data_IF_344258197862
#
_entry.id   IF_344258197862
#
_cell.length_a   1.000
_cell.length_b   1.000
_cell.length_c   1.000
_cell.angle_alpha   90.00
_cell.angle_beta   90.00
_cell.angle_gamma   90.00
#
_symmetry.space_group_name_H-M   'P 1'
#
loop_
_entity.id
_entity.type
_entity.pdbx_description
1 polymer ?
#
# COMPACT_ATOMS: atom_id res chain seq x y z
N UNK A 1 3.37 8.45 -7.57
CA UNK A 1 2.92 9.71 -7.65
C UNK A 1 1.79 10.11 -6.54
N UNK A 2 2.03 11.07 -5.59
CA UNK A 2 0.60 11.22 -4.64
C UNK A 2 0.05 12.06 -5.57
N UNK A 3 0.27 12.90 -6.17
CA UNK A 3 -0.74 14.00 -7.05
C UNK A 3 -1.73 13.07 -8.14
N UNK A 4 -0.61 12.02 -9.14
CA UNK A 4 -1.39 11.28 -10.26
C UNK A 4 -2.37 9.95 -9.39
N UNK A 5 -2.38 10.24 -7.95
CA UNK A 5 -3.32 8.38 -7.41
C UNK A 5 -1.97 7.51 -8.26
N UNK A 6 -0.98 7.42 -8.67
CA UNK A 6 -0.12 5.91 -8.96
C UNK A 6 1.03 5.65 -8.11
N UNK A 7 1.45 4.26 -8.55
CA UNK A 7 2.50 3.82 -8.55
C UNK A 7 3.54 3.69 -9.31
N UNK A 8 4.82 4.16 -9.32
CA UNK A 8 5.56 4.37 -10.46
C UNK A 8 7.33 2.58 -9.56
N UNK A 9 7.12 2.37 -10.39
CA UNK A 9 7.90 0.75 -10.41
C UNK A 9 9.59 2.18 -11.39
N UNK A 10 10.91 1.97 -10.67
CA UNK A 10 11.85 1.95 -10.98
C UNK A 10 12.88 1.07 -10.98
N UNK A 11 13.86 1.08 -11.92
CA UNK A 11 14.75 0.47 -11.57
C UNK A 11 16.20 1.41 -11.58
N UNK A 12 16.99 0.64 -10.64
CA UNK A 12 18.19 1.83 -10.24
C UNK A 12 19.58 0.92 -10.96
N UNK A 13 20.11 1.99 -11.53
CA UNK A 13 21.84 1.78 -12.01
C UNK A 13 22.55 1.33 -10.56
N UNK A 14 23.32 0.23 -10.08
CA UNK A 14 23.48 0.28 -8.73
C UNK A 14 25.04 1.04 -8.60
N UNK A 15 25.61 1.38 -10.01
CA UNK A 15 27.30 1.38 -10.25
C UNK A 15 26.85 3.17 -10.25
N UNK A 16 25.83 3.82 -10.60
CA UNK A 16 25.72 5.46 -11.00
C UNK A 16 24.52 5.89 -10.32
N UNK A 17 23.80 4.96 -9.81
CA UNK A 17 22.26 5.50 -9.07
C UNK A 17 21.40 6.32 -9.96
N UNK A 18 21.35 5.96 -11.27
CA UNK A 18 20.31 6.38 -12.02
C UNK A 18 19.22 5.42 -12.10
N UNK A 19 18.09 6.70 -12.10
CA UNK A 19 16.67 5.66 -12.07
C UNK A 19 16.04 5.59 -13.44
N UNK A 20 15.34 4.83 -14.22
CA UNK A 20 14.80 4.49 -15.28
C UNK A 20 13.33 3.95 -15.33
N UNK A 21 12.32 4.87 -15.32
CA UNK A 21 11.19 4.36 -15.51
C UNK A 21 10.56 2.78 -16.06
N UNK A 22 10.30 1.73 -15.30
CA UNK A 22 9.75 1.16 -15.99
C UNK A 22 8.16 0.96 -15.94
N UNK A 23 7.53 1.12 -15.05
CA UNK A 23 5.92 0.92 -15.29
C UNK A 23 5.02 2.02 -14.37
N UNK A 24 3.74 2.14 -14.56
CA UNK A 24 3.35 2.89 -13.82
C UNK A 24 1.25 2.79 -13.54
N UNK A 25 1.09 2.53 -12.38
CA UNK A 25 0.07 1.62 -12.20
C UNK A 25 -1.08 2.33 -11.65
N UNK A 26 -2.25 2.99 -12.00
CA UNK A 26 -2.95 3.73 -11.16
C UNK A 26 -3.31 3.05 -9.47
N UNK A 27 -3.05 3.89 -8.41
CA UNK A 27 -3.57 3.14 -7.39
C UNK A 27 -4.95 3.62 -6.71
N UNK A 28 -5.78 3.65 -7.59
CA UNK A 28 -7.03 3.56 -7.78
C UNK A 28 -8.19 3.99 -8.46
N UNK A 29 -9.09 3.42 -8.81
CA UNK A 29 -10.08 3.70 -9.98
C UNK A 29 -9.97 5.18 -10.87
N UNK A 30 -10.49 5.06 -11.95
CA UNK A 30 -10.15 6.44 -12.91
C UNK A 30 -11.40 7.37 -12.20
N UNK A 31 -12.37 7.20 -11.66
CA UNK A 31 -13.31 7.75 -11.01
C UNK A 31 -12.85 8.69 -9.55
N UNK A 32 -12.23 7.98 -9.01
CA UNK A 32 -11.67 8.78 -7.93
C UNK A 32 -10.66 9.47 -7.66
N UNK A 33 -9.91 9.50 -9.03
CA UNK A 33 -8.60 9.81 -8.94
C UNK A 33 -8.64 11.53 -8.29
N UNK A 34 -9.29 12.45 -9.18
CA UNK A 34 -9.40 13.66 -8.36
C UNK A 34 -9.96 14.02 -7.34
N UNK A 35 -9.71 13.47 -6.49
CA UNK A 35 -10.37 13.12 -4.90
C UNK A 35 -9.73 12.62 -4.21
N UNK A 36 -7.92 11.59 -4.57
CA UNK A 36 -7.31 11.10 -3.70
C UNK A 36 -6.39 11.47 -3.90
N UNK A 37 -5.20 11.25 -2.59
CA UNK A 37 -4.16 11.11 -2.29
C UNK A 37 -2.96 9.77 -1.79
N UNK A 38 -2.23 9.90 -2.76
CA UNK A 38 -1.89 8.22 -2.17
C UNK A 38 -0.79 8.53 -1.00
N UNK A 39 -0.41 7.96 0.16
CA UNK A 39 0.35 8.22 1.70
C UNK A 39 1.86 7.81 1.65
N UNK A 40 1.60 5.98 1.85
CA UNK A 40 2.16 5.65 2.56
C UNK A 40 2.39 4.01 1.42
N UNK A 41 3.69 3.41 1.27
CA UNK A 41 3.47 2.04 0.47
C UNK A 41 4.54 1.28 1.08
N UNK A 42 4.26 -0.26 1.16
CA UNK A 42 5.02 -1.85 1.43
C UNK A 42 5.26 -2.70 0.53
N UNK A 43 6.31 -3.25 0.93
CA UNK A 43 6.39 -4.45 -0.28
C UNK A 43 6.72 -5.64 0.81
N UNK A 44 5.79 -6.71 0.28
CA UNK A 44 5.44 -8.30 0.95
C UNK A 44 6.75 -8.83 1.12
N UNK A 45 6.94 -9.13 2.21
CA UNK A 45 8.92 -9.74 2.82
C UNK A 45 9.35 -11.13 1.29
N UNK A 46 8.16 -11.52 0.96
CA UNK A 46 8.78 -12.13 -0.84
C UNK A 46 9.11 -11.22 -1.20
N UNK A 47 8.72 -10.20 -2.12
CA UNK A 47 8.98 -8.95 -3.14
C UNK A 47 7.82 -9.27 -4.11
N UNK A 48 6.69 -9.49 -3.59
CA UNK A 48 5.62 -10.20 -5.02
C UNK A 48 4.83 -9.29 -4.63
N UNK A 49 4.25 -8.67 -3.97
CA UNK A 49 3.21 -7.20 -3.66
C UNK A 49 3.48 -6.26 -3.02
N UNK A 50 2.84 -5.23 -3.97
CA UNK A 50 3.04 -4.35 -2.98
C UNK A 50 1.80 -3.65 -2.90
N UNK A 51 1.59 -2.50 -2.02
CA UNK A 51 0.44 -2.26 -0.68
C UNK A 51 0.47 -0.81 -1.10
N UNK A 52 -0.36 0.19 -1.22
CA UNK A 52 -0.74 1.78 -1.20
C UNK A 52 -1.49 1.89 -0.64
N UNK A 53 -1.37 2.97 0.28
CA UNK A 53 -2.60 3.54 1.13
C UNK A 53 -3.28 4.85 0.18
N UNK A 54 -4.46 4.82 0.42
CA UNK A 54 -5.22 6.07 -0.49
C UNK A 54 -6.01 6.78 0.28
N UNK A 55 -5.92 7.82 0.36
CA UNK A 55 -6.63 9.32 1.23
C UNK A 55 -7.79 9.93 0.44
N UNK A 56 -8.56 9.48 0.88
CA UNK A 56 -9.91 9.61 -0.08
C UNK A 56 -10.71 8.80 -0.33
N UNK A 57 -10.35 8.01 -1.19
CA UNK A 57 -10.73 6.60 -1.53
C UNK A 57 -10.62 6.00 -0.53
N UNK A 58 -9.88 6.17 0.46
CA UNK A 58 -10.34 5.58 1.76
C UNK A 58 -9.79 3.41 1.38
N UNK A 59 -8.99 3.49 0.82
CA UNK A 59 -8.34 1.96 0.24
C UNK A 59 -7.35 1.61 0.28
N UNK A 60 -6.62 0.23 0.30
CA UNK A 60 -5.22 0.04 0.01
C UNK A 60 -5.45 -1.24 -0.96
N UNK A 61 -4.36 -0.08 -1.79
CA UNK A 61 -4.49 -0.97 -3.44
C UNK A 61 -3.66 -1.60 -3.03
N UNK A 62 -3.49 -2.82 -3.90
CA UNK A 62 -2.88 -4.02 -3.76
C UNK A 62 -2.53 -4.53 -5.28
N UNK A 63 -0.89 -4.66 -5.45
CA UNK A 63 -0.29 -5.28 -6.92
C UNK A 63 0.76 -5.78 -6.81
N UNK A 64 0.26 -6.92 -7.50
CA UNK A 64 1.29 -8.02 -8.21
C UNK A 64 2.77 -7.48 -8.65
N UNK A 65 3.97 -7.55 -8.31
CA UNK A 65 5.21 -7.71 -8.98
C UNK A 65 5.50 -8.69 -9.56
N UNK A 66 5.62 -8.24 -11.03
CA UNK A 66 6.93 -9.28 -12.26
C UNK A 66 7.98 -9.26 -11.54
N UNK A 67 8.41 -10.57 -11.15
CA UNK A 67 10.03 -10.59 -10.79
C UNK A 67 11.43 -10.55 -11.31
N UNK A 68 10.91 -11.00 -12.90
CA UNK A 68 11.50 -10.55 -13.73
C UNK A 68 11.57 -8.88 -14.19
N UNK A 69 10.98 -8.42 -14.44
CA UNK A 69 10.45 -7.53 -15.27
C UNK A 69 10.21 -5.82 -14.35
N UNK A 70 9.95 -6.39 -12.84
CA UNK A 70 9.46 -5.29 -12.55
C UNK A 70 8.32 -4.49 -12.49
N UNK A 71 7.35 -5.19 -13.28
CA UNK A 71 6.43 -4.28 -14.05
C UNK A 71 4.77 -4.57 -12.63
N UNK A 72 4.18 -3.78 -12.76
CA UNK A 72 3.15 -3.82 -11.52
C UNK A 72 1.74 -4.59 -12.24
N UNK A 73 0.69 -5.11 -11.49
CA UNK A 73 -0.68 -5.38 -12.43
C UNK A 73 -1.47 -5.26 -11.25
N UNK A 74 -2.83 -4.51 -11.32
CA UNK A 74 -3.23 -4.22 -10.22
C UNK A 74 -4.42 -5.62 -9.96
N UNK A 75 -4.24 -6.07 -8.24
CA UNK A 75 -4.61 -6.93 -7.97
C UNK A 75 -6.13 -6.62 -7.29
N UNK A 76 -6.34 -5.63 -6.69
CA UNK A 76 -7.59 -5.26 -5.90
C UNK A 76 -7.41 -4.01 -5.15
N UNK A 77 -8.80 -3.62 -5.05
CA UNK A 77 -8.77 -2.03 -3.95
C UNK A 77 -9.70 -2.46 -3.05
N UNK A 78 -8.69 -2.37 -1.47
CA UNK A 78 -9.47 -2.91 -0.57
C UNK A 78 -9.62 -2.06 0.51
N UNK A 79 -11.24 -1.78 1.24
CA UNK A 79 -11.18 -0.66 2.02
C UNK A 79 -9.95 -0.79 3.10
N UNK A 80 -9.80 0.25 4.13
CA UNK A 80 -8.64 0.10 4.89
C UNK A 80 -8.69 0.14 6.05
N UNK A 81 -10.13 0.50 6.28
CA UNK A 81 -10.85 -0.10 7.80
C UNK A 81 -11.17 1.30 8.61
N UNK A 82 -11.00 2.39 8.35
CA UNK A 82 -11.50 3.70 8.51
C UNK A 82 -10.82 5.15 7.52
N UNK A 83 -11.31 6.04 7.86
CA UNK A 83 -10.60 7.64 6.43
C UNK A 83 -9.92 7.83 7.06
N UNK A 84 -9.34 8.49 5.89
CA UNK A 84 -7.56 8.51 5.44
C UNK A 84 -6.26 7.99 6.24
N UNK A 85 -5.83 6.78 5.41
CA UNK A 85 -5.01 5.95 5.88
C UNK A 85 -3.87 6.62 5.68
N UNK A 86 -2.95 7.08 6.29
CA UNK A 86 -1.84 7.55 6.49
C UNK A 86 -0.86 7.22 6.35
N UNK A 87 -0.73 6.06 6.68
CA UNK A 87 0.41 5.24 6.79
C UNK A 87 0.40 3.47 6.79
N UNK A 88 1.06 2.63 6.46
CA UNK A 88 0.30 0.99 6.47
C UNK A 88 1.90 0.68 7.38
N UNK A 89 1.55 -0.63 8.35
CA UNK A 89 2.93 -1.14 9.12
C UNK A 89 2.71 -2.81 8.25
N UNK A 90 3.83 -3.50 8.08
CA UNK A 90 3.73 -5.02 7.96
C UNK A 90 4.57 -5.77 8.79
N UNK A 91 4.13 -6.72 9.05
CA UNK A 91 4.96 -7.48 10.45
C UNK A 91 6.28 -8.35 9.31
N UNK A 92 6.96 -8.44 10.43
CA UNK A 92 8.52 -9.49 9.27
C UNK A 92 8.26 -10.67 8.80
N UNK A 93 6.98 -10.80 9.55
CA UNK A 93 6.16 -12.37 8.81
C UNK A 93 5.79 -12.28 7.03
N UNK A 94 5.20 -11.09 6.98
CA UNK A 94 4.44 -10.50 5.86
C UNK A 94 2.72 -10.78 5.93
N UNK A 95 2.50 -12.03 7.04
CA UNK A 95 1.02 -12.23 7.34
C UNK A 95 0.36 -10.99 7.87
N UNK A 96 0.82 -10.28 8.31
CA UNK A 96 0.14 -8.88 8.62
C UNK A 96 0.33 -7.36 8.56
N UNK A 97 -0.75 -7.10 7.76
CA UNK A 97 -1.04 -5.69 7.38
C UNK A 97 -1.25 -4.80 8.58
N UNK A 98 -1.09 -3.23 8.44
CA UNK A 98 -1.62 -2.04 9.19
C UNK A 98 -2.28 -1.39 9.03
N UNK A 99 -3.53 -0.50 9.09
CA UNK A 99 -3.72 0.71 8.35
C UNK A 99 -4.08 1.86 9.12
N UNK A 100 -3.04 2.97 9.72
CA UNK A 100 -3.58 4.25 10.80
C UNK A 100 -4.15 5.01 9.69
N UNK A 101 -5.70 5.16 10.00
CA UNK A 101 -6.35 5.84 9.70
C UNK A 101 -6.56 6.89 10.72
N UNK A 102 -6.12 7.70 9.82
CA UNK A 102 -5.91 8.82 11.20
C UNK A 102 -7.34 9.77 10.93
N UNK A 103 -8.47 10.27 10.17
CA UNK A 103 -9.47 10.73 10.52
C UNK A 103 -10.42 9.57 11.44
N UNK A 104 -10.09 8.64 10.55
CA UNK A 104 -10.54 7.43 11.79
C UNK A 104 -10.39 6.80 13.20
N UNK A 105 -9.43 7.38 13.83
CA UNK A 105 -9.40 7.34 14.99
C UNK A 105 -8.77 5.58 15.43
N UNK A 106 -8.16 5.02 14.56
CA UNK A 106 -8.19 3.74 14.65
C UNK A 106 -6.71 3.32 13.74
N UNK A 107 -6.73 1.87 14.20
CA UNK A 107 -5.91 1.14 13.56
C UNK A 107 -6.00 -0.39 13.14
N UNK A 108 -6.59 -0.79 11.62
CA UNK A 108 -6.44 -1.46 11.30
C UNK A 108 -6.07 -2.93 11.13
N UNK A 109 -6.13 -3.88 11.08
CA UNK A 109 -5.49 -4.82 11.04
C UNK A 109 -5.73 -5.62 9.90
N UNK A 110 -5.27 -6.28 9.01
CA UNK A 110 -5.30 -7.49 7.95
C UNK A 110 -4.69 -8.52 7.72
N UNK A 111 -5.22 -9.62 7.39
CA UNK A 111 -4.42 -10.90 7.58
C UNK A 111 -4.16 -10.91 5.80
N UNK A 112 -2.87 -11.13 5.44
CA UNK A 112 -2.37 -11.19 4.10
C UNK A 112 -2.47 -12.57 3.38
N UNK A 113 -3.21 -12.84 2.60
CA UNK A 113 -3.06 -13.97 2.10
C UNK A 113 -2.02 -14.20 0.81
N UNK A 114 -0.75 -14.81 1.18
CA UNK A 114 0.72 -15.04 0.54
C UNK A 114 0.39 -15.25 -0.81
N UNK A 115 -0.57 -16.20 -1.49
CA UNK A 115 -0.30 -16.52 -2.86
C UNK A 115 -1.27 -15.52 -3.76
N UNK A 116 -1.97 -14.93 -2.97
CA UNK A 116 -2.71 -13.94 -4.04
C UNK A 116 -2.63 -12.55 -3.83
N UNK A 117 -1.84 -12.26 -2.53
CA UNK A 117 -1.45 -11.00 -1.85
C UNK A 117 -2.71 -10.27 -1.46
N UNK A 118 -3.88 -10.75 -1.35
CA UNK A 118 -5.11 -10.19 -1.06
C UNK A 118 -5.59 -10.02 0.26
N UNK A 119 -6.04 -8.99 1.04
CA UNK A 119 -6.03 -8.64 2.30
C UNK A 119 -7.65 -8.98 3.15
N UNK A 120 -7.70 -9.68 4.34
CA UNK A 120 -9.21 -9.82 5.05
C UNK A 120 -8.96 -8.96 6.16
N UNK A 121 -9.88 -8.23 6.09
CA UNK A 121 -9.50 -7.03 7.67
C UNK A 121 -9.95 -8.65 9.34
N UNK A 122 -9.07 -8.45 9.75
CA UNK A 122 -8.93 -9.25 11.48
C UNK A 122 -9.58 -8.57 12.26
N UNK A 123 -9.56 -7.09 12.12
CA UNK A 123 -9.74 -6.67 13.60
C UNK A 123 -9.53 -4.81 13.42
N UNK A 124 -9.79 -4.34 14.45
CA UNK A 124 -8.91 -2.76 14.57
C UNK A 124 -9.20 -2.80 16.14
N UNK A 125 -8.11 -1.91 16.12
CA UNK A 125 -8.31 -0.86 17.69
C UNK A 125 -8.50 0.84 17.48
N UNK A 126 -9.08 1.22 18.42
CA UNK A 126 -9.01 2.48 18.92
C UNK A 126 -7.89 3.20 19.13
N UNK A 127 -7.23 4.44 18.19
CA UNK A 127 -6.13 4.70 18.70
C UNK A 127 -6.32 6.30 18.14
N UNK A 128 -6.29 7.60 18.91
CA UNK A 128 -6.28 8.91 18.10
C UNK A 128 -5.50 9.17 17.44
N UNK A 129 -6.06 9.17 16.05
CA UNK A 129 -5.68 10.54 15.01
C UNK A 129 -4.01 9.84 14.68
N UNK A 130 -3.99 8.43 14.33
CA UNK A 130 -2.76 7.80 13.84
C UNK A 130 -2.39 7.96 12.62
N UNK A 131 -1.08 8.69 12.92
CA UNK A 131 0.03 8.92 11.54
C UNK A 131 1.04 8.05 11.20
N UNK A 132 1.39 7.18 12.13
CA UNK A 132 2.77 6.42 11.47
C UNK A 132 2.65 4.91 12.36
N UNK A 133 2.82 3.74 11.42
CA UNK A 133 2.78 2.78 12.69
C UNK A 133 3.97 2.16 11.90
N UNK A 134 5.07 1.88 13.15
CA UNK A 134 6.48 1.54 13.03
C UNK A 134 6.50 0.01 13.64
N UNK A 135 6.61 -1.17 13.00
CA UNK A 135 7.38 -2.47 13.47
C UNK A 135 8.50 -2.51 13.71
N UNK A 136 8.54 -3.15 15.60
CA UNK A 136 10.05 -3.09 16.18
C UNK A 136 10.59 -4.74 16.30
N UNK A 137 11.51 -5.18 15.83
CA UNK A 137 11.64 -6.89 15.99
C UNK A 137 12.58 -6.62 17.05
#
# INVERSE_FOLDING_TARGET
NELDSTFASLSVNPATGELALIDTLPAVPAEARDHNHCADIQISPDGRFLYGSNRGHDSIAVAAIDQETGKLSAVAFTPCGGPTPRNLGMSPSGKLLFSANQNGDNVAIFRRDAETGRLTQAGSIPIGTPMCVRIVS
#
